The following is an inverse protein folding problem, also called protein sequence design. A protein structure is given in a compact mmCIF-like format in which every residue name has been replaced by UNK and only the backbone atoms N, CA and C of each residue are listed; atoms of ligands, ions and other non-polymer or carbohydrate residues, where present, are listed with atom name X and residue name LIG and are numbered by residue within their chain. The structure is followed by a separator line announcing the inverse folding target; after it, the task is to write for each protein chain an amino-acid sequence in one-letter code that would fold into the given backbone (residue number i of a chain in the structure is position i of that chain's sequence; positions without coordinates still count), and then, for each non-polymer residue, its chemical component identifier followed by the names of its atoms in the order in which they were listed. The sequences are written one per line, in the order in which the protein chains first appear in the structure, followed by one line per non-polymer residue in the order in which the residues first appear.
data_IF_646401299537
#
_entry.id   IF_646401299537
#
_cell.length_a   1.000
_cell.length_b   1.000
_cell.length_c   1.000
_cell.angle_alpha   90.00
_cell.angle_beta   90.00
_cell.angle_gamma   90.00
#
_symmetry.space_group_name_H-M   'P 1'
#
loop_
_entity.id
_entity.type
_entity.pdbx_description
1 polymer ?
#
# COMPACT_ATOMS: atom_id res chain seq x y z
N UNK A 1 9.41 -27.84 -15.02
CA UNK A 1 9.82 -27.18 -13.84
C UNK A 1 9.96 -28.64 -12.87
N UNK A 2 11.03 -28.67 -12.49
CA UNK A 2 11.59 -28.74 -11.23
C UNK A 2 10.80 -29.45 -9.98
N UNK A 3 10.47 -30.01 -9.15
CA UNK A 3 9.53 -30.06 -7.76
C UNK A 3 10.11 -28.78 -6.98
N UNK A 4 11.48 -28.92 -6.89
CA UNK A 4 11.77 -27.84 -6.35
C UNK A 4 11.77 -25.99 -7.19
N UNK A 5 11.42 -25.92 -8.05
CA UNK A 5 11.49 -24.96 -8.86
C UNK A 5 9.63 -24.38 -8.54
N UNK A 6 8.51 -25.51 -8.73
CA UNK A 6 7.60 -25.50 -8.14
C UNK A 6 7.44 -25.37 -6.84
N UNK A 7 7.79 -25.56 -5.77
CA UNK A 7 8.00 -25.06 -4.10
C UNK A 7 8.48 -23.44 -4.14
N UNK A 8 9.93 -23.49 -4.49
CA UNK A 8 10.52 -22.05 -5.03
C UNK A 8 9.58 -20.93 -5.09
N UNK A 9 8.17 -21.50 -6.40
CA UNK A 9 7.22 -20.33 -7.10
C UNK A 9 6.36 -20.48 -5.81
N UNK A 10 5.90 -20.86 -5.51
CA UNK A 10 5.08 -21.38 -4.42
C UNK A 10 4.86 -20.59 -3.14
N UNK A 11 6.58 -20.79 -2.77
CA UNK A 11 6.93 -19.58 -1.46
C UNK A 11 6.84 -18.17 -1.28
N UNK A 12 6.39 -17.90 -0.52
CA UNK A 12 6.23 -16.21 -0.24
C UNK A 12 7.05 -15.71 -0.37
N UNK A 13 8.02 -16.13 0.88
CA UNK A 13 9.24 -15.43 1.53
C UNK A 13 10.29 -15.03 0.22
N UNK A 14 10.77 -15.98 -0.63
CA UNK A 14 11.53 -16.07 -1.59
C UNK A 14 10.62 -15.40 -2.75
N UNK A 15 9.49 -15.46 -2.74
CA UNK A 15 8.71 -14.27 -3.85
C UNK A 15 9.01 -12.69 -3.10
N UNK A 16 8.98 -12.71 -2.16
CA UNK A 16 9.56 -11.15 -1.38
C UNK A 16 10.80 -10.99 -1.35
N UNK A 17 11.43 -11.81 -1.42
CA UNK A 17 13.30 -11.28 -1.50
C UNK A 17 13.55 -11.12 -3.37
N UNK A 18 12.52 -12.04 -4.26
CA UNK A 18 13.15 -11.77 -5.21
C UNK A 18 12.32 -10.16 -5.86
N UNK A 19 11.72 -9.49 -5.54
CA UNK A 19 11.24 -8.58 -5.79
C UNK A 19 12.05 -7.33 -5.68
N UNK A 20 12.48 -6.27 -6.92
CA UNK A 20 13.52 -5.33 -7.03
C UNK A 20 14.15 -4.74 -6.00
N UNK A 21 15.41 -4.68 -5.22
CA UNK A 21 15.77 -4.54 -4.17
C UNK A 21 15.75 -2.46 -4.29
N UNK A 22 15.27 -2.02 -3.02
CA UNK A 22 15.23 -0.27 -3.19
C UNK A 22 15.57 0.22 -2.16
N UNK A 23 16.41 1.51 -2.11
CA UNK A 23 16.54 1.85 -0.97
C UNK A 23 15.39 2.96 -0.10
N UNK A 24 15.24 2.15 1.30
CA UNK A 24 14.23 3.24 1.92
C UNK A 24 15.22 4.70 2.38
N UNK A 25 14.33 6.04 1.44
CA UNK A 25 14.57 6.55 1.94
C UNK A 25 14.92 7.10 3.36
N UNK A 26 14.26 7.19 4.12
CA UNK A 26 14.37 7.53 5.98
C UNK A 26 15.37 6.59 6.17
N UNK A 27 15.72 5.50 6.62
CA UNK A 27 16.45 4.23 7.09
C UNK A 27 17.89 4.19 5.80
N UNK A 28 17.80 4.81 4.70
CA UNK A 28 18.90 3.95 3.56
C UNK A 28 19.42 2.48 3.69
N UNK A 29 18.72 2.04 4.32
CA UNK A 29 18.37 0.57 3.78
C UNK A 29 18.11 0.21 2.73
N UNK A 30 18.89 -0.51 1.81
CA UNK A 30 18.31 -1.62 0.63
C UNK A 30 17.85 -2.66 0.91
N UNK A 31 16.35 -2.82 0.57
CA UNK A 31 15.39 -3.79 0.97
C UNK A 31 15.00 -4.10 -0.64
N UNK A 32 14.90 -5.92 -0.39
CA UNK A 32 13.30 -5.65 -1.56
C UNK A 32 12.14 -4.97 -1.32
N UNK A 33 11.60 -4.78 -3.04
CA UNK A 33 10.13 -3.65 -2.62
C UNK A 33 8.86 -4.02 -1.84
N UNK A 34 9.06 -5.07 -1.29
CA UNK A 34 7.73 -5.59 -1.11
C UNK A 34 8.08 -5.15 0.22
N UNK A 35 8.91 -4.90 1.21
CA UNK A 35 8.76 -4.35 2.15
C UNK A 35 8.93 -3.05 2.33
N UNK A 36 8.23 -1.96 0.79
CA UNK A 36 8.55 -0.67 1.02
C UNK A 36 7.37 -0.34 0.59
N UNK A 37 6.85 0.71 0.69
CA UNK A 37 5.59 1.38 0.29
C UNK A 37 6.16 2.69 -0.79
N UNK A 38 6.13 2.66 -2.06
CA UNK A 38 6.18 3.67 -3.43
C UNK A 38 5.66 4.52 -2.63
N UNK A 39 6.29 5.57 -3.16
CA UNK A 39 5.68 7.17 -3.41
C UNK A 39 5.55 7.76 -4.78
N UNK A 40 4.52 8.12 -5.13
CA UNK A 40 4.79 9.43 -6.14
C UNK A 40 4.09 10.56 -6.31
N UNK A 41 4.30 11.82 -6.85
CA UNK A 41 3.94 12.61 -7.24
C UNK A 41 2.94 12.84 -7.85
N UNK A 42 1.39 13.52 -7.33
CA UNK A 42 0.40 13.93 -8.12
C UNK A 42 0.12 15.16 -8.30
N UNK A 43 0.69 15.30 -9.39
CA UNK A 43 0.40 16.86 -10.35
C UNK A 43 -0.96 17.26 -10.68
N UNK A 44 -1.47 18.15 -10.41
CA UNK A 44 -2.70 18.89 -10.61
C UNK A 44 -2.72 19.03 -12.30
N UNK A 45 -3.81 18.47 -13.16
CA UNK A 45 -3.69 19.02 -14.16
C UNK A 45 -3.70 20.56 -14.29
N UNK A 46 -2.71 20.87 -15.33
CA UNK A 46 -2.47 21.99 -16.12
C UNK A 46 -4.22 22.45 -16.23
N UNK A 47 -4.57 23.37 -15.69
CA UNK A 47 -5.91 23.87 -15.96
C UNK A 47 -6.16 24.68 -17.22
N UNK A 48 -6.37 24.77 -18.11
CA UNK A 48 -7.26 25.24 -19.28
C UNK A 48 -8.67 25.84 -18.97
N UNK A 49 -9.12 26.64 -17.71
CA UNK A 49 -10.39 27.19 -17.79
C UNK A 49 -10.13 28.24 -18.23
N UNK A 50 -10.51 28.64 -18.86
CA UNK A 50 -10.91 30.08 -20.12
C UNK A 50 -12.55 30.31 -20.45
N UNK A 51 -13.16 29.13 -19.99
CA UNK A 51 -14.97 29.21 -20.22
C UNK A 51 -15.69 29.14 -18.93
N UNK A 52 -15.06 29.20 -17.89
CA UNK A 52 -16.00 29.20 -16.55
C UNK A 52 -16.06 30.89 -16.52
N UNK A 53 -17.30 31.21 -16.69
CA UNK A 53 -18.37 32.84 -16.32
C UNK A 53 -18.54 32.12 -15.00
N UNK A 54 -18.64 33.02 -13.96
CA UNK A 54 -17.75 34.42 -13.69
C UNK A 54 -15.93 33.38 -13.41
N UNK A 55 -15.17 34.49 -13.70
CA UNK A 55 -13.65 33.91 -13.54
C UNK A 55 -13.73 33.47 -12.15
N UNK A 56 -13.41 32.42 -11.85
CA UNK A 56 -13.48 31.77 -10.45
C UNK A 56 -11.84 32.12 -10.77
N UNK A 57 -10.96 32.50 -9.28
CA UNK A 57 -9.53 32.38 -9.52
C UNK A 57 -8.50 31.09 -9.31
N UNK A 58 -7.91 30.81 -10.49
CA UNK A 58 -7.13 29.83 -10.27
C UNK A 58 -6.43 29.23 -9.16
N UNK A 59 -7.60 28.19 -8.77
CA UNK A 59 -7.12 27.62 -7.60
C UNK A 59 -5.62 26.57 -7.65
N UNK A 60 -4.85 27.32 -6.89
CA UNK A 60 -3.36 26.86 -6.90
C UNK A 60 -3.84 25.32 -6.29
N UNK A 61 -3.82 24.52 -6.89
CA UNK A 61 -3.26 23.11 -6.43
C UNK A 61 -2.54 23.22 -6.47
N UNK A 62 -1.67 22.34 -5.24
CA UNK A 62 -0.26 21.75 -5.07
C UNK A 62 0.10 20.63 -5.12
N UNK A 63 0.76 20.60 -5.78
CA UNK A 63 1.16 18.64 -6.18
C UNK A 63 1.43 17.84 -4.82
N UNK A 64 0.47 17.07 -4.72
CA UNK A 64 0.73 15.90 -3.29
C UNK A 64 1.59 15.01 -3.37
N UNK A 65 2.09 14.43 -1.76
CA UNK A 65 2.65 12.76 -2.52
C UNK A 65 1.82 11.98 -1.63
N UNK A 66 1.23 10.90 -2.94
CA UNK A 66 0.69 9.88 -2.76
C UNK A 66 1.29 8.48 -2.85
N UNK A 67 0.90 7.72 -2.21
CA UNK A 67 1.28 5.71 -1.93
C UNK A 67 0.98 5.69 -3.01
N UNK A 68 1.41 4.63 -3.58
CA UNK A 68 1.33 3.40 -4.87
C UNK A 68 1.11 2.47 -4.78
N UNK A 69 0.19 2.14 -3.63
CA UNK A 69 -0.45 0.69 -3.46
C UNK A 69 -1.29 0.16 -4.39
N UNK A 70 -1.21 -1.19 -5.41
CA UNK A 70 -2.39 -1.32 -6.33
C UNK A 70 -2.31 -1.01 -7.74
N UNK A 71 -2.86 -1.69 -8.73
CA UNK A 71 -2.45 -2.01 -10.00
C UNK A 71 -2.35 -0.07 -11.03
N UNK A 72 -1.63 -0.06 -10.65
CA UNK A 72 -1.15 1.44 -11.43
C UNK A 72 -0.61 1.27 -12.79
N UNK A 73 -0.78 2.19 -13.62
CA UNK A 73 -0.22 2.23 -15.27
C UNK A 73 0.74 3.10 -15.32
N UNK A 74 0.81 3.97 -15.16
CA UNK A 74 1.54 5.73 -15.83
C UNK A 74 2.86 6.24 -14.77
N UNK A 75 3.19 5.48 -13.79
CA UNK A 75 4.23 6.42 -13.26
C UNK A 75 5.50 5.40 -12.44
N UNK A 76 6.70 5.42 -12.50
CA UNK A 76 7.51 4.83 -11.64
C UNK A 76 7.49 5.52 -10.32
N UNK A 77 7.55 4.57 -9.34
CA UNK A 77 7.84 5.05 -8.05
C UNK A 77 8.74 6.10 -8.18
N UNK A 78 9.07 7.10 -7.11
CA UNK A 78 10.33 7.55 -7.23
C UNK A 78 10.91 7.75 -5.76
N UNK A 79 10.37 7.42 -4.59
CA UNK A 79 10.73 7.25 -3.59
C UNK A 79 10.00 6.23 -2.88
N UNK A 80 10.66 5.31 -1.71
CA UNK A 80 10.11 4.03 -1.02
C UNK A 80 10.53 4.60 0.60
N UNK A 81 9.95 4.14 1.41
CA UNK A 81 9.72 3.84 2.88
C UNK A 81 9.33 2.51 3.26
N UNK A 82 9.67 2.55 4.53
CA UNK A 82 8.82 1.01 5.09
C UNK A 82 7.65 0.83 5.32
N UNK A 83 7.27 -0.42 4.68
CA UNK A 83 5.99 -0.51 4.94
C UNK A 83 5.71 -1.27 6.24
N UNK A 84 5.66 0.00 7.04
CA UNK A 84 5.29 0.11 8.40
C UNK A 84 4.62 1.61 8.92
N UNK A 85 3.44 1.34 9.73
CA UNK A 85 2.96 2.11 10.57
C UNK A 85 4.02 3.59 11.62
N UNK A 86 4.71 2.80 12.16
CA UNK A 86 6.30 3.42 12.32
C UNK A 86 6.53 4.28 11.67
N UNK A 87 7.28 3.62 10.58
CA UNK A 87 7.98 4.85 9.44
C UNK A 87 7.37 6.12 9.21
N UNK A 88 5.77 5.42 8.68
CA UNK A 88 4.86 6.60 8.52
C UNK A 88 4.74 7.90 9.50
N UNK A 89 4.32 7.15 10.82
CA UNK A 89 4.11 8.23 11.93
C UNK A 89 5.71 9.00 12.24
N UNK A 90 6.91 8.64 12.12
CA UNK A 90 7.84 9.07 12.26
C UNK A 90 8.04 10.45 10.99
N UNK A 91 6.97 10.15 9.90
CA UNK A 91 7.43 11.32 9.07
C UNK A 91 6.56 12.94 9.27
N UNK A 92 5.53 12.89 9.93
CA UNK A 92 4.73 13.54 10.32
C UNK A 92 5.10 14.32 11.79
N UNK A 93 5.76 13.79 12.55
CA UNK A 93 6.53 14.47 13.74
C UNK A 93 5.87 13.83 15.34
N UNK A 94 6.03 14.84 16.24
CA UNK A 94 5.13 14.74 17.41
C UNK A 94 4.15 15.83 16.88
N UNK A 95 2.78 15.56 17.56
CA UNK A 95 1.76 16.18 17.44
C UNK A 95 1.51 17.58 18.41
N UNK A 96 2.54 17.35 19.48
CA UNK A 96 2.93 18.23 20.06
C UNK A 96 3.16 19.42 20.40
N UNK A 97 2.45 20.72 20.83
CA UNK A 97 1.81 22.00 20.98
C UNK A 97 3.61 23.01 20.82
N UNK A 98 4.78 22.11 20.89
CA UNK A 98 6.03 22.68 20.95
C UNK A 98 6.48 22.00 19.89
N UNK A 99 6.51 23.17 18.43
CA UNK A 99 7.17 22.73 17.26
C UNK A 99 9.00 22.40 18.02
N UNK A 100 9.33 21.40 17.83
CA UNK A 100 10.29 21.77 18.44
C UNK A 100 11.27 21.66 17.13
N UNK A 101 12.72 22.09 17.41
CA UNK A 101 13.08 22.66 15.70
C UNK A 101 13.54 21.83 14.70
N UNK A 102 13.17 20.56 14.89
CA UNK A 102 12.70 19.29 13.41
C UNK A 102 11.17 19.32 13.40
N UNK A 103 11.08 20.23 12.03
CA UNK A 103 9.58 20.08 11.10
C UNK A 103 9.74 18.91 10.74
N UNK A 104 8.16 18.70 9.71
CA UNK A 104 7.91 17.43 9.56
C UNK A 104 8.95 16.67 8.00
N UNK A 105 8.97 15.95 8.35
CA UNK A 105 10.39 14.73 7.43
C UNK A 105 9.71 14.56 6.02
N UNK A 106 8.38 14.32 5.71
CA UNK A 106 8.00 13.96 4.89
C UNK A 106 8.91 14.23 3.51
N UNK A 107 8.58 16.21 3.41
CA UNK A 107 9.56 16.73 2.38
C UNK A 107 10.34 15.69 2.02
N UNK A 108 11.65 14.78 2.29
CA UNK A 108 12.58 13.87 1.99
C UNK A 108 11.66 13.04 0.58
N UNK A 109 10.41 12.31 1.04
CA UNK A 109 9.83 11.42 0.27
C UNK A 109 9.98 11.82 -1.30
N UNK A 110 9.83 13.63 -1.35
CA UNK A 110 10.01 14.13 -2.77
C UNK A 110 11.16 14.26 -3.64
N UNK A 111 11.32 13.16 -3.97
CA UNK A 111 12.71 13.08 -4.90
C UNK A 111 12.98 14.01 -6.12
N UNK A 112 14.03 14.51 -6.66
CA UNK A 112 14.37 15.33 -7.70
C UNK A 112 13.86 14.90 -8.78
N UNK A 113 13.30 13.78 -8.96
CA UNK A 113 12.62 12.96 -10.65
C UNK A 113 11.11 13.97 -10.02
N UNK A 114 10.70 13.93 -8.86
CA UNK A 114 9.21 14.37 -8.66
C UNK A 114 8.81 15.57 -9.12
N UNK A 115 10.27 16.90 -8.53
CA UNK A 115 10.28 18.01 -8.49
C UNK A 115 10.77 18.66 -10.01
N UNK A 116 11.20 17.86 -10.99
CA UNK A 116 11.43 18.21 -12.29
C UNK A 116 10.25 18.71 -13.07
N UNK A 117 8.74 17.86 -12.58
CA UNK A 117 7.95 18.14 -14.03
C UNK A 117 6.88 19.20 -13.22
N UNK A 118 6.99 19.96 -12.39
CA UNK A 118 6.47 20.77 -11.38
C UNK A 118 7.65 21.97 -11.55
N UNK A 119 8.78 22.08 -11.50
CA UNK A 119 9.63 23.47 -11.43
C UNK A 119 9.96 23.61 -12.76
N UNK A 120 9.35 22.86 -13.99
CA UNK A 120 9.23 23.28 -15.19
C UNK A 120 7.72 23.45 -15.67
N UNK A 121 7.12 23.28 -14.89
CA UNK A 121 5.53 24.32 -14.58
C UNK A 121 6.20 25.73 -14.46
N UNK A 122 6.36 25.70 -13.14
CA UNK A 122 6.52 27.02 -12.79
C UNK A 122 7.80 27.58 -12.92
N UNK A 123 8.28 27.30 -14.34
CA UNK A 123 9.32 27.97 -14.71
C UNK A 123 10.45 28.20 -13.89
N UNK A 124 10.95 27.52 -12.91
CA UNK A 124 11.89 27.38 -12.40
C UNK A 124 13.01 26.39 -12.32
N UNK A 125 14.18 26.99 -11.75
CA UNK A 125 15.06 25.52 -10.94
C UNK A 125 14.40 24.92 -10.67
N UNK A 126 14.89 23.28 -10.63
CA UNK A 126 14.42 21.83 -9.65
C UNK A 126 15.11 22.46 -8.26
N UNK A 127 16.27 22.80 -8.12
CA UNK A 127 16.66 23.18 -6.57
C UNK A 127 15.93 24.75 -5.82
N UNK A 128 15.50 24.97 -6.71
CA UNK A 128 14.64 26.40 -5.93
C UNK A 128 13.47 25.82 -6.06
N UNK A 129 12.89 24.68 -5.66
CA UNK A 129 11.55 23.88 -5.47
C UNK A 129 11.33 23.85 -3.74
N UNK A 130 10.72 24.88 -2.88
CA UNK A 130 10.74 24.60 -1.84
C UNK A 130 9.75 23.57 -2.11
N UNK A 131 9.92 22.01 -1.38
CA UNK A 131 9.17 21.29 -1.07
C UNK A 131 8.05 21.47 -0.24
N UNK A 132 8.25 21.64 1.25
CA UNK A 132 7.77 21.91 2.31
C UNK A 132 6.42 23.26 2.48
N UNK A 133 6.95 24.22 1.10
CA UNK A 133 5.81 25.39 0.78
C UNK A 133 5.03 24.82 -0.37
N UNK A 134 5.36 24.24 -1.38
CA UNK A 134 4.85 24.04 -2.01
C UNK A 134 4.50 22.21 -2.72
N UNK A 135 5.00 21.82 -1.96
CA UNK A 135 3.66 20.47 -2.09
C UNK A 135 2.70 19.99 -0.87
N UNK A 136 1.88 19.11 -0.94
CA UNK A 136 0.90 19.19 0.21
C UNK A 136 1.01 17.91 0.76
N UNK A 137 1.24 17.38 1.90
CA UNK A 137 1.27 15.90 2.71
C UNK A 137 -0.19 15.98 3.39
N UNK A 138 -0.61 14.86 2.86
CA UNK A 138 -2.19 14.30 3.59
C UNK A 138 -1.81 13.93 5.42
N UNK A 139 -2.48 14.61 5.82
CA UNK A 139 -2.59 14.07 7.43
C UNK A 139 -3.01 12.79 7.51
N UNK A 140 -4.15 12.47 7.09
CA UNK A 140 -4.14 11.48 7.11
C UNK A 140 -3.57 9.75 6.21
N UNK A 141 -2.15 10.41 5.85
CA UNK A 141 -1.72 9.50 5.13
C UNK A 141 -1.43 8.10 5.64
N UNK A 142 -1.19 7.81 6.68
CA UNK A 142 -1.46 6.54 7.38
C UNK A 142 -2.60 6.13 7.06
N UNK A 143 -3.54 6.30 7.68
CA UNK A 143 -5.21 5.73 7.21
C UNK A 143 -4.97 5.79 5.72
N UNK A 144 -4.94 6.34 4.88
CA UNK A 144 -4.80 6.38 3.65
C UNK A 144 -3.69 5.18 2.79
N UNK A 145 -2.51 4.74 3.83
CA UNK A 145 -1.96 3.74 2.82
C UNK A 145 -2.56 2.14 3.45
N UNK A 146 -3.27 2.52 4.95
CA UNK A 146 -3.49 1.10 5.29
C UNK A 146 -4.88 1.13 4.50
N UNK A 147 -5.91 1.72 4.10
CA UNK A 147 -6.97 1.64 3.36
C UNK A 147 -7.17 1.20 2.38
N UNK A 148 -5.14 1.30 1.66
CA UNK A 148 -5.03 1.58 0.08
C UNK A 148 -4.10 -0.07 -0.23
N UNK A 149 -3.80 -0.68 1.18
CA UNK A 149 -3.23 -1.98 1.36
C UNK A 149 -4.59 -3.20 1.53
N UNK A 150 -5.32 -2.91 2.60
CA UNK A 150 -6.92 -2.99 2.51
C UNK A 150 -7.47 -3.43 1.33
N UNK A 151 -7.93 -2.71 0.60
CA UNK A 151 -8.10 -2.53 -0.81
C UNK A 151 -7.39 -3.48 -2.17
N UNK A 152 -6.38 -3.33 -1.79
CA UNK A 152 -5.39 -4.39 -2.67
C UNK A 152 -5.79 -5.67 -2.28
N UNK A 153 -5.64 -6.25 -1.03
CA UNK A 153 -6.27 -7.16 -0.27
C UNK A 153 -7.06 -7.66 -0.65
N UNK A 154 -7.79 -7.06 -0.76
CA UNK A 154 -9.79 -7.56 -1.20
C UNK A 154 -9.88 -7.66 -2.49
N UNK A 155 -8.87 -6.66 -3.01
CA UNK A 155 -8.79 -7.18 -5.17
C UNK A 155 -8.15 -8.49 -5.06
N UNK A 156 -7.26 -9.07 -4.66
CA UNK A 156 -6.86 -9.61 -4.98
C UNK A 156 -7.46 -11.24 -4.71
N UNK A 157 -7.86 -10.80 -3.64
CA UNK A 157 -8.90 -12.19 -2.90
C UNK A 157 -10.45 -12.48 -4.28
N UNK A 158 -10.66 -11.18 -4.25
CA UNK A 158 -11.97 -11.09 -5.47
C UNK A 158 -11.34 -11.85 -6.67
N UNK A 159 -10.16 -11.35 -6.89
CA UNK A 159 -9.24 -12.10 -8.54
C UNK A 159 -9.01 -13.54 -8.29
N UNK A 160 -8.64 -14.18 -6.72
CA UNK A 160 -8.97 -15.51 -7.02
C UNK A 160 -10.48 -15.96 -6.90
N UNK A 161 -11.34 -15.70 -5.97
CA UNK A 161 -12.55 -16.13 -6.44
C UNK A 161 -12.83 -16.45 -7.88
N UNK A 162 -12.48 -15.48 -8.61
CA UNK A 162 -13.26 -15.42 -10.17
C UNK A 162 -11.98 -16.48 -10.78
N UNK A 163 -10.91 -16.98 -10.48
CA UNK A 163 -10.07 -18.07 -11.20
C UNK A 163 -11.10 -19.51 -11.13
N UNK A 164 -10.65 -19.81 -12.37
CA UNK A 164 -11.09 -21.51 -12.85
C UNK A 164 -10.70 -22.73 -11.68
N UNK A 165 -9.80 -22.22 -11.84
CA UNK A 165 -8.67 -23.04 -10.08
C UNK A 165 -9.52 -22.77 -8.99
N UNK A 166 -9.61 -23.62 -8.40
CA UNK A 166 -9.89 -23.41 -6.51
C UNK A 166 -9.19 -23.12 -5.69
N UNK A 167 -9.05 -21.78 -6.48
CA UNK A 167 -7.95 -20.99 -5.37
C UNK A 167 -8.11 -20.26 -4.15
N UNK A 168 -9.70 -20.61 -3.53
CA UNK A 168 -10.03 -20.22 -2.51
C UNK A 168 -11.28 -20.91 -2.09
N UNK A 169 -11.49 -21.47 -1.24
CA UNK A 169 -12.18 -22.79 -0.12
C UNK A 169 -13.66 -22.22 0.93
N UNK A 170 -14.12 -22.60 1.08
CA UNK A 170 -14.77 -22.60 2.63
C UNK A 170 -13.79 -23.39 3.72
N UNK A 171 -13.75 -23.25 4.84
CA UNK A 171 -13.38 -23.61 5.98
C UNK A 171 -13.92 -24.81 6.31
N UNK A 172 -13.02 -26.12 6.29
CA UNK A 172 -13.66 -27.27 6.10
C UNK A 172 -13.71 -28.08 4.98
N UNK A 173 -13.17 -27.86 3.76
CA UNK A 173 -13.33 -28.32 2.73
C UNK A 173 -12.09 -28.98 1.92
N UNK A 174 -11.15 -29.11 2.60
CA UNK A 174 -9.83 -29.80 2.16
C UNK A 174 -8.74 -30.06 3.35
N UNK A 175 -7.93 -30.69 2.64
CA UNK A 175 -6.29 -31.74 3.14
C UNK A 175 -5.72 -30.18 3.68
N UNK A 176 -6.05 -29.99 5.29
CA UNK A 176 -5.48 -28.71 5.83
C UNK A 176 -4.08 -28.21 5.88
N UNK A 177 -2.89 -29.36 5.41
CA UNK A 177 -1.52 -28.61 5.16
C UNK A 177 -1.62 -27.34 4.57
N UNK A 178 -1.99 -27.27 3.30
CA UNK A 178 -1.75 -25.99 2.35
C UNK A 178 -2.78 -25.14 2.11
N UNK A 179 -3.25 -25.35 3.44
CA UNK A 179 -4.37 -24.11 3.43
C UNK A 179 -4.33 -22.92 4.50
N UNK A 180 -4.75 -21.67 4.13
CA UNK A 180 -4.42 -20.16 4.83
C UNK A 180 -6.05 -20.09 5.20
N UNK A 181 -5.94 -20.29 6.25
CA UNK A 181 -7.51 -19.75 6.87
C UNK A 181 -7.36 -17.95 6.92
N UNK A 182 -8.03 -17.42 6.35
CA UNK A 182 -8.71 -15.73 6.53
C UNK A 182 -9.61 -15.72 7.03
N UNK A 183 -9.54 -15.26 8.04
CA UNK A 183 -10.94 -14.33 9.20
C UNK A 183 -11.10 -13.53 8.53
N UNK A 184 -12.52 -13.00 8.14
CA UNK A 184 -13.52 -11.59 8.18
C UNK A 184 -14.74 -11.35 8.92
N UNK A 185 -15.02 -12.40 9.93
CA UNK A 185 -16.11 -12.28 11.18
C UNK A 185 -15.82 -12.98 12.33
N UNK A 186 -17.13 -13.43 13.10
CA UNK A 186 -17.09 -14.35 13.79
C UNK A 186 -16.34 -14.73 15.04
N UNK A 187 -16.56 -15.23 16.15
CA UNK A 187 -15.89 -15.73 16.60
C UNK A 187 -15.79 -17.63 16.59
N UNK A 188 -14.12 -17.42 15.63
CA UNK A 188 -14.30 -19.05 15.33
C UNK A 188 -12.91 -19.34 16.04
N UNK A 189 -13.46 -20.88 16.34
CA UNK A 189 -12.01 -21.59 17.85
C UNK A 189 -10.64 -21.79 16.88
N UNK A 190 -10.69 -21.88 15.59
CA UNK A 190 -9.67 -22.19 14.46
C UNK A 190 -8.52 -21.01 14.61
N UNK A 191 -7.27 -21.75 14.69
CA UNK A 191 -5.91 -20.33 14.34
C UNK A 191 -6.02 -20.11 12.73
N UNK A 192 -6.85 -18.63 13.22
CA UNK A 192 -6.24 -17.79 11.30
C UNK A 192 -4.98 -17.71 11.25
N UNK A 193 -4.63 -17.86 10.16
CA UNK A 193 -3.29 -16.89 9.93
C UNK A 193 -3.24 -15.93 9.44
N UNK A 194 -4.47 -15.36 9.55
CA UNK A 194 -4.67 -13.78 8.80
C UNK A 194 -6.13 -13.43 9.73
N UNK A 195 -6.43 -12.65 10.00
CA UNK A 195 -7.29 -11.85 10.74
C UNK A 195 -7.71 -10.38 10.45
N UNK A 196 -8.40 -9.92 9.51
CA UNK A 196 -8.44 -9.06 8.80
C UNK A 196 -9.85 -8.44 9.62
N UNK A 197 -10.34 -8.32 10.42
CA UNK A 197 -11.53 -7.70 11.38
C UNK A 197 -10.57 -6.29 11.99
N UNK A 198 -9.53 -6.22 12.21
CA UNK A 198 -8.37 -5.07 12.95
C UNK A 198 -7.77 -4.60 11.73
N UNK A 199 -7.95 -5.19 10.63
CA UNK A 199 -6.49 -4.49 9.37
C UNK A 199 -7.18 -4.01 8.46
N UNK A 200 -8.38 -3.91 7.87
CA UNK A 200 -9.60 -3.51 7.01
C UNK A 200 -10.43 -2.93 7.13
N UNK A 201 -11.07 -2.03 6.83
CA UNK A 201 -12.13 -1.16 6.96
C UNK A 201 -13.42 -1.77 7.16
N UNK A 202 -14.33 -1.49 7.72
CA UNK A 202 -15.57 -2.42 7.63
C UNK A 202 -16.21 -2.87 6.13
N UNK A 203 -16.38 -1.02 5.46
CA UNK A 203 -16.91 -1.45 3.95
C UNK A 203 -16.04 -2.90 2.91
N UNK A 204 -14.90 -2.88 3.61
CA UNK A 204 -14.13 -4.54 2.60
C UNK A 204 -14.29 -5.52 3.54
N UNK A 205 -14.55 -5.53 4.46
CA UNK A 205 -15.46 -6.81 5.33
C UNK A 205 -16.51 -7.27 4.96
N UNK A 206 -17.56 -6.15 4.62
CA UNK A 206 -18.40 -6.73 4.22
C UNK A 206 -18.67 -6.70 2.78
N UNK A 207 -17.65 -6.27 1.68
CA UNK A 207 -17.30 -6.76 0.49
C UNK A 207 -16.98 -8.06 0.45
N UNK A 208 -15.86 -8.25 1.25
CA UNK A 208 -15.57 -10.14 1.14
C UNK A 208 -16.56 -11.02 1.57
N UNK A 209 -17.56 -10.13 2.48
CA UNK A 209 -18.33 -11.17 3.40
C UNK A 209 -19.37 -11.66 2.12
N UNK A 210 -19.86 -10.60 1.36
CA UNK A 210 -20.37 -10.59 0.01
C UNK A 210 -19.73 -11.87 -1.34
N UNK A 211 -18.60 -11.77 -1.16
CA UNK A 211 -17.84 -12.75 -1.70
C UNK A 211 -17.66 -14.33 -1.53
N UNK A 212 -18.47 -14.55 -0.30
CA UNK A 212 -18.44 -16.15 0.34
C UNK A 212 -19.66 -15.91 0.92
N UNK A 213 -20.63 -15.70 0.81
CA UNK A 213 -22.06 -15.72 0.87
C UNK A 213 -22.70 -15.45 2.19
N UNK A 214 -21.71 -14.75 2.89
CA UNK A 214 -21.94 -14.45 4.34
C UNK A 214 -21.17 -14.76 5.59
N UNK A 215 -19.74 -15.87 4.88
CA UNK A 215 -19.04 -16.69 4.95
C UNK A 215 -18.37 -15.42 6.21
N UNK A 216 -18.11 -16.18 7.91
CA UNK A 216 -17.17 -15.50 8.59
C UNK A 216 -15.68 -15.45 8.67
N UNK A 217 -15.49 -16.74 7.55
CA UNK A 217 -13.62 -17.12 6.64
C UNK A 217 -13.69 -17.68 5.99
N UNK A 218 -12.88 -17.68 4.99
CA UNK A 218 -12.58 -18.54 4.30
C UNK A 218 -10.99 -18.98 4.20
N UNK A 219 -11.13 -19.95 2.96
CA UNK A 219 -9.47 -20.58 2.88
C UNK A 219 -8.99 -20.03 1.68
N UNK A 220 -7.85 -19.37 2.04
CA UNK A 220 -6.62 -19.32 0.35
C UNK A 220 -5.57 -20.41 0.58
N UNK A 221 -5.90 -21.42 -0.67
CA UNK A 221 -5.10 -22.11 -0.66
C UNK A 221 -3.60 -22.09 -1.48
N UNK A 222 -2.73 -22.96 -1.11
CA UNK A 222 -1.53 -22.62 -1.73
C UNK A 222 -0.71 -23.11 -3.11
N UNK A 223 -0.89 -21.46 -3.97
CA UNK A 223 -1.13 -21.85 -5.64
C UNK A 223 -0.04 -21.03 -5.59
N UNK A 224 1.00 -21.44 -6.99
CA UNK A 224 1.46 -20.32 -7.37
C UNK A 224 0.59 -18.62 -8.08
N UNK A 225 -0.91 -18.78 -8.03
CA UNK A 225 -1.46 -17.41 -8.45
C UNK A 225 -2.21 -16.68 -6.67
N UNK A 226 -1.70 -17.57 -6.09
CA UNK A 226 -2.12 -17.39 -4.71
C UNK A 226 -1.42 -16.40 -4.09
N UNK A 227 0.42 -16.66 -4.55
CA UNK A 227 1.37 -16.17 -3.65
C UNK A 227 1.38 -14.31 -3.58
N UNK A 228 0.92 -13.92 -4.68
CA UNK A 228 0.61 -12.54 -4.80
C UNK A 228 -0.62 -12.13 -4.03
N UNK A 229 -1.21 -12.49 -3.10
CA UNK A 229 -2.23 -12.40 -2.50
C UNK A 229 -2.34 -12.69 -1.01
N UNK A 230 -1.30 -13.44 -0.98
CA UNK A 230 -0.33 -14.13 0.11
C UNK A 230 0.80 -12.84 0.22
N UNK A 231 1.39 -12.42 -0.06
CA UNK A 231 2.16 -11.54 -0.49
C UNK A 231 1.43 -9.88 0.37
N UNK A 232 0.30 -9.75 -0.21
CA UNK A 232 -0.74 -8.40 -0.81
C UNK A 232 -1.37 -8.43 1.22
N UNK A 233 -1.10 -9.77 1.70
CA UNK A 233 -2.16 -10.27 3.22
C UNK A 233 -1.30 -9.66 4.08
N UNK A 234 0.07 -10.45 4.13
CA UNK A 234 1.75 -10.05 4.93
C UNK A 234 2.20 -8.36 4.90
N UNK A 235 2.17 -7.81 3.42
CA UNK A 235 2.10 -6.53 3.28
C UNK A 235 1.22 -5.97 4.22
N UNK A 236 -0.10 -6.20 4.69
CA UNK A 236 -1.01 -5.61 5.39
C UNK A 236 -0.88 -5.66 6.63
N UNK A 237 -0.71 -6.89 7.64
CA UNK A 237 -0.25 -7.51 8.59
C UNK A 237 1.13 -6.69 8.89
N UNK A 238 1.80 -6.78 8.08
CA UNK A 238 3.11 -6.18 8.21
C UNK A 238 3.42 -4.35 9.06
N UNK A 239 2.07 -3.97 7.88
CA UNK A 239 2.17 -2.47 8.23
C UNK A 239 0.70 -2.48 9.71
N UNK A 240 -0.10 -3.43 9.99
CA UNK A 240 -0.83 -2.63 10.97
C UNK A 240 -0.03 -3.73 12.18
N UNK A 241 0.46 -4.56 12.20
CA UNK A 241 0.92 -4.87 13.45
C UNK A 241 2.12 -3.99 14.41
N UNK A 242 2.58 -3.94 15.28
CA UNK A 242 3.18 -2.80 15.36
C UNK A 242 3.95 -3.85 15.66
N UNK A 243 5.53 -4.32 15.36
CA UNK A 243 6.92 -4.85 15.99
C UNK A 243 7.23 -4.51 17.27
N UNK A 244 6.47 -4.74 18.13
CA UNK A 244 6.76 -4.58 19.85
C UNK A 244 8.42 -5.02 19.87
N UNK A 245 9.40 -4.05 19.71
CA UNK A 245 10.87 -4.38 19.98
C UNK A 245 11.41 -3.24 21.51
#
# INVERSE_FOLDING_TARGET
MTDFQRDLAQNVHAQALATPIRACVLTKARLPSHFLIPFVSNLPPKTPNAQSTPPQPPLLIKPSLVPRIGPWKSSQPSSYILASHSAIAHLIGPRTRKKEKGGSKWAMLVSERMKKPWAMRERKSVDKVAVAKEWEWDEEMDERVKGLLGREVVRRVRWCVGQEEDLVGRVGEGDGEDEIVVRIGGEGDQIAGFDLREMVDEEALVELRGLFDGADAFVLRRHSKTVITHLALEALRNYTEEIDT
#
